data_IF_348466935420
#
_entry.id   IF_348466935420
#
_cell.length_a   1.000
_cell.length_b   1.000
_cell.length_c   1.000
_cell.angle_alpha   90.00
_cell.angle_beta   90.00
_cell.angle_gamma   90.00
#
_symmetry.space_group_name_H-M   'P 1'
#
loop_
_entity.id
_entity.type
_entity.pdbx_description
1 polymer ?
#
# COMPACT_ATOMS: atom_id res chain seq x y z
N UNK A 1 69.78 7.82 -6.44
CA UNK A 1 68.92 8.04 -5.08
C UNK A 1 69.23 6.44 -4.38
N UNK A 2 69.44 6.46 -3.22
CA UNK A 2 69.72 4.79 -2.94
C UNK A 2 67.71 4.82 -2.03
N UNK A 3 67.09 3.72 -1.98
CA UNK A 3 65.31 3.91 -1.46
C UNK A 3 65.89 4.20 0.26
N UNK A 4 66.67 4.30 1.00
CA UNK A 4 66.78 4.72 2.30
C UNK A 4 66.37 6.55 2.26
N UNK A 5 66.79 7.00 0.90
CA UNK A 5 67.18 8.45 1.05
C UNK A 5 65.74 9.28 0.43
N UNK A 6 65.26 8.30 -0.41
CA UNK A 6 63.84 8.40 -0.24
C UNK A 6 62.62 8.29 0.48
N UNK A 7 62.42 7.54 1.75
CA UNK A 7 61.88 6.89 2.40
C UNK A 7 62.42 7.95 3.92
N UNK A 8 63.50 8.50 4.03
CA UNK A 8 64.07 9.77 4.77
C UNK A 8 63.08 11.35 3.90
N UNK A 9 62.95 11.45 3.10
CA UNK A 9 62.77 12.45 2.16
C UNK A 9 60.59 12.68 3.13
N UNK A 10 60.27 11.02 2.44
CA UNK A 10 59.24 10.75 2.92
C UNK A 10 58.54 11.21 4.20
N UNK A 11 59.47 10.31 5.03
CA UNK A 11 59.21 11.14 6.79
C UNK A 11 59.18 12.60 7.12
N UNK A 12 60.13 13.21 6.59
CA UNK A 12 60.17 14.63 6.40
C UNK A 12 58.57 15.64 5.79
N UNK A 13 58.59 14.62 4.81
CA UNK A 13 57.17 15.62 4.16
C UNK A 13 55.85 15.08 5.45
N UNK A 14 56.12 13.79 6.19
CA UNK A 14 55.01 13.97 7.08
C UNK A 14 55.12 14.36 8.16
N UNK A 15 56.38 14.65 8.29
CA UNK A 15 56.49 14.90 9.86
C UNK A 15 56.23 17.08 9.61
N UNK A 16 56.55 17.33 8.15
CA UNK A 16 56.22 18.72 7.69
C UNK A 16 54.30 18.83 8.30
N UNK A 17 53.71 17.94 6.77
CA UNK A 17 52.47 18.17 6.67
C UNK A 17 51.61 17.92 8.19
N UNK A 18 51.87 16.92 9.06
CA UNK A 18 51.69 16.89 10.87
C UNK A 18 51.95 18.26 11.42
N UNK A 19 52.64 19.07 11.47
CA UNK A 19 52.88 19.83 12.05
C UNK A 19 52.33 21.16 10.97
N UNK A 20 51.40 21.34 10.28
CA UNK A 20 50.79 22.33 9.73
C UNK A 20 49.62 21.68 9.79
N UNK A 21 48.87 20.57 10.06
CA UNK A 21 47.95 20.10 10.32
C UNK A 21 47.93 20.82 11.94
N UNK A 22 48.32 20.43 12.62
CA UNK A 22 48.38 20.97 14.16
C UNK A 22 48.09 22.32 14.22
N UNK A 23 48.45 23.39 13.23
CA UNK A 23 48.34 24.87 12.88
C UNK A 23 47.28 25.22 12.21
N UNK A 24 46.60 24.55 11.87
CA UNK A 24 45.16 24.54 11.38
C UNK A 24 43.94 24.07 12.29
N UNK A 25 44.59 23.33 13.36
CA UNK A 25 43.34 22.42 14.63
C UNK A 25 43.24 24.12 15.38
N UNK A 26 44.50 24.49 15.59
CA UNK A 26 44.61 25.95 16.99
C UNK A 26 44.08 26.82 15.78
N UNK A 27 44.42 27.06 14.60
CA UNK A 27 43.68 28.53 14.02
C UNK A 27 42.29 28.20 14.23
N UNK A 28 41.68 26.98 13.72
CA UNK A 28 39.93 26.64 13.86
C UNK A 28 39.27 26.71 15.57
N UNK A 29 40.17 26.16 16.27
CA UNK A 29 40.06 26.35 17.31
C UNK A 29 40.06 27.86 18.11
N UNK A 30 40.33 28.87 17.59
CA UNK A 30 40.42 30.30 17.72
C UNK A 30 39.12 30.84 17.16
N UNK A 31 39.14 30.40 16.10
CA UNK A 31 37.94 31.00 15.01
C UNK A 31 36.85 30.59 15.66
N UNK A 32 36.33 29.48 16.34
CA UNK A 32 35.52 29.00 17.19
C UNK A 32 35.26 29.99 18.43
N UNK A 33 36.26 29.95 19.13
CA UNK A 33 36.64 30.99 20.78
C UNK A 33 35.79 32.18 19.99
N UNK A 34 36.55 33.41 19.08
CA UNK A 34 35.94 34.13 18.28
C UNK A 34 34.41 34.26 18.05
N UNK A 35 34.17 33.36 17.36
CA UNK A 35 32.69 32.94 17.00
C UNK A 35 31.82 33.20 18.05
N UNK A 36 32.39 32.07 19.29
CA UNK A 36 31.31 32.09 20.72
C UNK A 36 31.70 33.34 21.20
N UNK A 37 32.72 34.35 21.07
CA UNK A 37 32.52 35.47 22.21
C UNK A 37 31.21 36.53 21.13
N UNK A 38 31.66 36.69 20.06
CA UNK A 38 30.79 37.78 18.81
C UNK A 38 29.01 36.69 18.93
N UNK A 39 29.31 35.84 19.17
CA UNK A 39 27.38 35.04 19.65
C UNK A 39 27.22 35.33 20.64
N UNK A 40 28.02 35.70 22.11
CA UNK A 40 27.67 35.73 23.65
C UNK A 40 27.55 37.70 23.46
N UNK A 41 28.34 38.60 22.77
CA UNK A 41 28.34 39.69 22.71
C UNK A 41 26.86 40.20 21.95
N UNK A 42 26.16 38.99 20.89
CA UNK A 42 25.08 39.40 20.60
C UNK A 42 24.00 38.89 21.31
N UNK A 43 23.82 37.83 22.42
CA UNK A 43 23.01 37.52 23.21
C UNK A 43 23.39 38.68 25.00
N UNK A 44 24.16 39.30 24.93
CA UNK A 44 24.16 40.28 26.19
C UNK A 44 23.41 41.54 25.96
N UNK A 45 22.37 41.95 24.76
CA UNK A 45 21.72 43.00 24.68
C UNK A 45 20.22 42.67 24.97
N UNK A 46 19.51 43.10 25.50
CA UNK A 46 18.03 42.70 26.42
C UNK A 46 17.30 43.62 25.73
N UNK A 47 17.81 44.75 25.20
CA UNK A 47 17.18 46.00 25.15
C UNK A 47 16.13 45.85 23.66
N UNK A 48 16.66 45.25 22.53
CA UNK A 48 15.76 45.11 21.31
C UNK A 48 14.89 43.44 20.69
N UNK A 49 14.43 42.96 21.81
CA UNK A 49 13.62 41.56 21.86
C UNK A 49 12.30 41.96 21.18
N UNK A 50 11.67 43.12 21.54
CA UNK A 50 9.75 43.45 20.88
C UNK A 50 10.17 43.82 19.14
N UNK A 51 11.22 44.15 18.72
CA UNK A 51 10.99 44.72 17.43
C UNK A 51 11.08 42.93 16.47
N UNK A 52 11.52 41.93 16.79
CA UNK A 52 11.87 41.04 15.72
C UNK A 52 10.37 39.86 16.26
N UNK A 53 9.96 40.27 17.32
CA UNK A 53 8.65 39.39 17.64
C UNK A 53 7.59 39.61 17.02
N UNK A 54 7.91 40.82 17.19
CA UNK A 54 6.39 41.44 16.28
C UNK A 54 6.39 41.36 14.75
N UNK A 55 7.45 41.32 14.37
CA UNK A 55 7.84 41.32 12.88
C UNK A 55 8.00 40.22 12.39
N UNK A 56 7.95 39.10 13.11
CA UNK A 56 7.67 37.87 12.84
C UNK A 56 5.71 37.37 12.96
N UNK A 57 5.31 37.61 13.88
CA UNK A 57 3.97 37.62 13.99
C UNK A 57 3.08 38.57 12.80
N UNK A 58 3.68 39.31 12.99
CA UNK A 58 3.21 40.28 11.76
C UNK A 58 3.34 39.70 10.17
N UNK A 59 4.33 39.27 10.13
CA UNK A 59 4.42 38.19 9.02
C UNK A 59 3.66 37.24 8.66
N UNK A 60 3.73 36.04 10.11
CA UNK A 60 2.89 34.99 9.75
C UNK A 60 1.55 35.32 9.82
N UNK A 61 1.11 36.46 10.19
CA UNK A 61 0.10 36.87 10.78
C UNK A 61 -0.95 36.97 8.70
N UNK A 62 -0.02 38.51 8.96
CA UNK A 62 -0.34 39.02 7.09
C UNK A 62 -0.07 37.70 6.27
N UNK A 63 1.30 37.60 6.02
CA UNK A 63 1.84 36.71 4.78
C UNK A 63 0.78 35.29 4.83
N UNK A 64 0.36 34.61 5.73
CA UNK A 64 0.29 33.32 6.31
C UNK A 64 -1.59 33.26 6.85
N UNK A 65 -2.27 33.49 7.70
CA UNK A 65 -3.21 34.01 8.07
C UNK A 65 -4.29 34.55 7.32
N UNK A 66 -4.35 35.94 7.00
CA UNK A 66 -4.96 37.09 6.70
C UNK A 66 -5.51 36.28 5.22
N UNK A 67 -4.70 35.88 4.44
CA UNK A 67 -4.88 35.15 2.75
C UNK A 67 -5.87 34.21 3.28
N UNK A 68 -5.29 33.17 3.63
CA UNK A 68 -5.77 31.90 4.13
C UNK A 68 -7.17 32.00 4.43
N UNK A 69 -7.82 32.79 5.19
CA UNK A 69 -8.93 33.29 6.13
C UNK A 69 -9.37 33.97 4.49
N UNK A 70 -9.04 35.19 4.21
CA UNK A 70 -9.23 35.70 3.05
C UNK A 70 -10.25 34.98 1.82
N UNK A 71 -9.32 33.73 1.62
CA UNK A 71 -9.43 32.79 0.37
C UNK A 71 -11.09 32.22 1.23
N UNK A 72 -10.55 31.50 2.26
CA UNK A 72 -11.97 31.16 3.27
C UNK A 72 -13.20 31.50 3.02
N UNK A 73 -12.92 32.85 3.35
CA UNK A 73 -14.30 33.66 2.98
C UNK A 73 -14.85 34.17 2.01
N UNK A 74 -14.04 34.05 1.01
CA UNK A 74 -14.31 34.26 -0.42
C UNK A 74 -15.09 33.46 -0.93
N UNK A 75 -14.73 31.99 -0.78
CA UNK A 75 -14.80 30.73 -0.98
C UNK A 75 -16.65 30.17 -0.30
N UNK A 76 -16.68 30.90 0.91
CA UNK A 76 -17.91 30.44 1.64
C UNK A 76 -19.11 31.60 0.82
N UNK A 77 -18.29 32.53 0.64
CA UNK A 77 -19.34 33.78 0.18
C UNK A 77 -19.99 33.61 -1.33
N UNK A 78 -18.63 33.01 -2.18
CA UNK A 78 -18.98 32.54 -3.14
C UNK A 78 -20.12 31.24 -3.53
N UNK A 79 -20.23 30.75 -2.45
CA UNK A 79 -20.93 29.08 -1.85
C UNK A 79 -22.01 29.42 -1.79
N UNK A 80 -22.16 30.32 -1.00
CA UNK A 80 -23.60 31.10 -0.46
C UNK A 80 -23.95 31.77 -1.50
N UNK A 81 -23.33 32.63 -2.12
CA UNK A 81 -24.01 33.46 -3.36
C UNK A 81 -24.42 32.83 -4.64
N UNK A 82 -23.82 31.58 -4.63
CA UNK A 82 -23.96 30.62 -5.86
C UNK A 82 -25.44 29.71 -5.42
N UNK A 83 -25.11 29.70 -4.20
CA UNK A 83 -26.58 28.84 -3.75
C UNK A 83 -27.76 29.46 -3.47
N UNK A 84 -27.65 30.62 -2.82
CA UNK A 84 -29.04 31.86 -2.97
C UNK A 84 -29.43 32.10 -4.36
N UNK A 85 -28.40 31.75 -5.53
CA UNK A 85 -29.03 32.06 -7.22
C UNK A 85 -29.61 30.90 -7.47
N UNK A 86 -29.35 29.90 -6.70
CA UNK A 86 -29.83 28.55 -7.54
C UNK A 86 -31.54 28.39 -6.78
N UNK A 87 -31.42 28.54 -5.04
CA UNK A 87 -32.52 28.56 -4.70
C UNK A 87 -33.79 29.02 -4.98
N UNK A 88 -33.41 30.70 -5.45
CA UNK A 88 -34.15 31.55 -5.81
C UNK A 88 -34.64 31.83 -7.55
N UNK A 89 -34.12 30.34 -8.23
CA UNK A 89 -34.36 30.30 -9.24
C UNK A 89 -33.92 31.69 -9.83
N UNK A 90 -32.76 32.45 -9.85
CA UNK A 90 -32.40 33.36 -10.59
C UNK A 90 -31.38 33.31 -11.86
N UNK A 91 -30.67 31.95 -11.68
CA UNK A 91 -30.14 31.20 -12.38
C UNK A 91 -30.79 29.67 -13.28
N UNK A 92 -30.94 30.01 -14.69
CA UNK A 92 -31.71 28.70 -15.23
C UNK A 92 -30.89 27.48 -14.94
N UNK A 93 -31.34 26.42 -15.12
CA UNK A 93 -30.64 25.42 -14.49
C UNK A 93 -29.75 24.73 -15.80
N UNK A 94 -30.07 24.90 -17.13
CA UNK A 94 -29.27 25.16 -18.42
C UNK A 94 -28.00 26.20 -17.63
N UNK A 95 -28.60 27.44 -17.48
CA UNK A 95 -27.15 28.23 -17.06
C UNK A 95 -26.34 27.78 -16.10
N UNK A 96 -26.75 26.62 -15.15
CA UNK A 96 -25.86 26.20 -13.78
C UNK A 96 -25.15 25.15 -14.47
N UNK A 97 -25.49 24.33 -15.27
CA UNK A 97 -24.48 23.73 -16.21
C UNK A 97 -23.20 24.02 -17.23
N UNK A 98 -23.97 24.90 -17.52
CA UNK A 98 -22.92 26.01 -18.58
C UNK A 98 -22.19 26.23 -18.04
N UNK A 99 -22.37 26.79 -16.59
CA UNK A 99 -21.28 28.31 -16.42
C UNK A 99 -20.25 27.26 -15.56
N UNK A 100 -20.81 26.18 -15.38
CA UNK A 100 -19.97 25.22 -14.77
C UNK A 100 -18.99 24.08 -15.63
N UNK A 101 -19.20 23.98 -16.50
CA UNK A 101 -18.56 23.22 -17.31
C UNK A 101 -17.71 24.84 -18.28
N UNK A 102 -17.87 25.89 -18.78
CA UNK A 102 -17.23 26.95 -18.58
C UNK A 102 -16.02 27.17 -17.65
N UNK A 103 -16.70 26.80 -16.38
CA UNK A 103 -15.46 27.48 -15.10
C UNK A 103 -14.42 25.70 -15.39
N UNK A 104 -14.85 24.61 -15.33
CA UNK A 104 -13.72 24.14 -15.86
C UNK A 104 -13.14 23.67 -16.55
N UNK A 105 -13.55 24.62 -18.01
CA UNK A 105 -12.82 23.98 -19.31
C UNK A 105 -11.61 25.79 -19.24
N UNK A 106 -12.00 26.80 -18.50
CA UNK A 106 -11.74 27.76 -18.06
C UNK A 106 -10.01 27.51 -17.24
N UNK A 107 -10.15 26.30 -15.92
CA UNK A 107 -9.44 26.05 -14.91
C UNK A 107 -8.65 24.88 -16.16
N UNK A 108 -9.07 24.02 -16.83
CA UNK A 108 -8.13 23.80 -18.11
C UNK A 108 -7.41 24.51 -18.57
N UNK A 109 -7.72 25.12 -19.32
CA UNK A 109 -6.80 26.11 -20.33
C UNK A 109 -5.62 26.44 -19.25
N UNK A 110 -5.95 27.15 -17.94
CA UNK A 110 -5.35 28.06 -17.00
C UNK A 110 -3.91 27.20 -17.11
N UNK A 111 -4.80 25.65 -16.39
CA UNK A 111 -3.45 24.64 -16.02
C UNK A 111 -2.36 24.18 -17.36
N UNK A 112 -3.29 24.56 -18.61
CA UNK A 112 -2.22 24.03 -19.93
C UNK A 112 -1.11 25.41 -20.08
N UNK A 113 -1.69 26.19 -19.99
CA UNK A 113 -0.89 27.85 -20.05
C UNK A 113 0.28 27.47 -18.86
N UNK A 114 0.04 27.28 -17.47
CA UNK A 114 0.78 27.53 -16.61
C UNK A 114 2.06 26.15 -16.44
N UNK A 115 1.83 25.39 -17.59
CA UNK A 115 2.43 23.88 -17.13
C UNK A 115 4.11 24.14 -17.15
N UNK A 116 4.26 25.00 -18.66
CA UNK A 116 5.72 25.78 -18.75
C UNK A 116 6.43 26.01 -17.99
N UNK A 117 5.89 26.65 -16.89
CA UNK A 117 6.52 27.39 -15.71
C UNK A 117 6.41 26.70 -14.53
N UNK A 118 5.07 26.14 -13.77
CA UNK A 118 4.84 25.62 -12.85
C UNK A 118 4.57 24.41 -12.90
N UNK A 119 5.25 23.26 -12.85
CA UNK A 119 4.26 21.78 -13.23
C UNK A 119 3.61 21.44 -12.33
N UNK A 120 4.03 21.45 -10.95
CA UNK A 120 3.23 21.05 -9.89
C UNK A 120 2.16 21.75 -9.78
N UNK A 121 1.74 22.66 -9.58
CA UNK A 121 0.89 23.95 -9.98
C UNK A 121 -0.01 23.56 -11.26
N UNK A 122 0.27 23.13 -12.01
CA UNK A 122 -0.10 22.94 -13.13
C UNK A 122 -1.35 21.32 -12.94
N UNK A 123 -0.35 20.79 -12.82
CA UNK A 123 -1.10 18.98 -12.31
C UNK A 123 -2.39 19.24 -11.30
N UNK A 124 -2.54 20.01 -10.14
CA UNK A 124 -3.03 20.20 -9.27
C UNK A 124 -3.90 20.97 -10.13
N UNK A 125 -4.05 21.70 -10.66
CA UNK A 125 -5.08 22.88 -11.08
C UNK A 125 -5.85 22.23 -12.94
N UNK A 126 -4.96 21.24 -13.42
CA UNK A 126 -5.77 20.42 -14.51
C UNK A 126 -6.77 19.40 -13.41
N UNK A 127 -6.16 18.91 -12.23
CA UNK A 127 -6.27 17.35 -11.51
C UNK A 127 -8.09 18.08 -11.02
N UNK A 128 -7.88 19.21 -10.52
CA UNK A 128 -9.16 20.10 -9.92
C UNK A 128 -10.29 20.31 -11.29
N UNK A 129 -10.17 20.85 -12.55
CA UNK A 129 -10.51 21.09 -13.56
C UNK A 129 -11.39 19.44 -13.95
N UNK A 130 -10.80 18.59 -14.42
CA UNK A 130 -10.98 17.48 -14.27
C UNK A 130 -12.03 16.74 -13.67
N UNK A 131 -12.00 17.06 -12.31
CA UNK A 131 -12.73 16.69 -10.84
C UNK A 131 -14.29 17.99 -11.42
N UNK A 132 -14.16 18.82 -11.67
CA UNK A 132 -15.08 19.97 -11.62
C UNK A 132 -16.05 19.54 -13.25
N UNK A 133 -15.41 19.21 -14.02
CA UNK A 133 -16.06 18.54 -15.13
C UNK A 133 -16.51 17.69 -15.06
N UNK A 134 -15.76 16.42 -14.00
CA UNK A 134 -16.54 15.42 -14.24
C UNK A 134 -17.81 15.70 -13.46
N UNK A 135 -18.02 15.58 -11.55
CA UNK A 135 -18.90 16.53 -11.26
C UNK A 135 -20.21 16.90 -12.03
N UNK A 136 -19.70 18.26 -13.04
CA UNK A 136 -20.87 18.91 -13.68
C UNK A 136 -21.31 17.88 -14.47
N UNK A 137 -20.83 17.21 -15.01
CA UNK A 137 -21.50 16.06 -16.06
C UNK A 137 -22.49 14.77 -15.03
N UNK A 138 -21.80 14.57 -13.89
CA UNK A 138 -22.62 14.06 -13.21
C UNK A 138 -24.02 14.83 -12.57
N UNK A 139 -24.31 16.01 -12.23
CA UNK A 139 -25.24 16.63 -12.04
C UNK A 139 -25.97 17.17 -12.95
N UNK A 140 -25.85 17.42 -13.71
CA UNK A 140 -26.30 17.41 -15.43
C UNK A 140 -27.02 16.05 -15.98
N UNK A 141 -26.72 14.87 -15.58
CA UNK A 141 -27.46 13.75 -15.57
C UNK A 141 -28.55 13.23 -14.50
N UNK A 142 -28.07 13.31 -13.30
CA UNK A 142 -28.97 13.12 -12.00
C UNK A 142 -29.97 14.48 -11.21
N UNK A 143 -29.72 15.25 -11.28
CA UNK A 143 -30.12 16.46 -10.82
C UNK A 143 -31.02 17.50 -12.11
N UNK A 144 -30.42 17.24 -13.09
CA UNK A 144 -31.27 17.96 -14.15
C UNK A 144 -31.55 17.15 -15.61
N UNK A 145 -31.42 15.65 -15.84
CA UNK A 145 -31.62 15.36 -16.80
C UNK A 145 -31.28 15.60 -17.96
N UNK A 146 -30.41 16.21 -18.06
CA UNK A 146 -29.87 17.03 -19.38
C UNK A 146 -28.48 15.73 -20.51
N UNK A 147 -28.40 14.82 -19.76
CA UNK A 147 -27.74 13.52 -20.36
C UNK A 147 -28.91 12.30 -20.29
N UNK A 148 -28.57 11.41 -21.33
CA UNK A 148 -28.63 9.96 -21.07
C UNK A 148 -27.97 9.58 -20.39
N UNK A 149 -28.21 8.30 -19.93
CA UNK A 149 -27.21 7.39 -19.27
C UNK A 149 -26.13 7.25 -20.23
N UNK A 150 -26.34 6.56 -21.78
CA UNK A 150 -25.04 5.94 -22.42
C UNK A 150 -24.00 7.91 -22.94
N UNK A 151 -24.83 8.67 -22.77
CA UNK A 151 -24.01 9.80 -23.14
C UNK A 151 -23.07 10.22 -21.55
N UNK A 152 -24.25 9.96 -20.66
CA UNK A 152 -23.26 10.79 -19.48
C UNK A 152 -21.96 9.40 -19.34
N UNK A 153 -22.46 8.32 -19.29
CA UNK A 153 -21.49 7.19 -19.11
C UNK A 153 -19.77 7.32 -20.30
N UNK A 154 -20.46 7.39 -21.72
CA UNK A 154 -19.21 7.78 -22.62
C UNK A 154 -18.36 9.09 -22.38
N UNK A 155 -19.03 10.24 -22.01
CA UNK A 155 -18.33 11.48 -21.68
C UNK A 155 -17.68 11.13 -20.62
N UNK A 156 -18.10 10.63 -19.13
CA UNK A 156 -17.05 10.13 -18.18
C UNK A 156 -16.17 9.20 -17.84
N UNK A 157 -15.82 8.42 -18.81
CA UNK A 157 -14.91 7.06 -19.51
C UNK A 157 -14.47 8.24 -20.10
N UNK A 158 -14.37 8.53 -21.22
CA UNK A 158 -13.62 9.91 -22.21
C UNK A 158 -12.57 10.68 -21.52
N UNK A 159 -13.59 11.37 -20.16
CA UNK A 159 -13.02 12.25 -19.34
C UNK A 159 -11.90 11.65 -18.44
N UNK A 160 -12.33 10.27 -17.93
CA UNK A 160 -11.11 9.51 -17.54
C UNK A 160 -9.80 8.80 -18.37
N UNK A 161 -10.13 8.26 -19.17
CA UNK A 161 -9.29 7.94 -20.13
C UNK A 161 -7.99 9.35 -20.76
N UNK A 162 -8.86 10.68 -20.96
CA UNK A 162 -7.99 11.41 -20.66
C UNK A 162 -6.96 11.67 -19.86
N UNK A 163 -7.70 11.93 -18.72
CA UNK A 163 -6.54 12.03 -17.67
C UNK A 163 -5.32 10.96 -17.34
N UNK A 164 -6.27 9.88 -17.82
CA UNK A 164 -5.19 8.46 -17.44
C UNK A 164 -3.81 9.14 -18.45
N UNK A 165 -4.16 9.45 -19.68
CA UNK A 165 -3.17 10.19 -20.53
C UNK A 165 -2.68 11.09 -20.39
N UNK A 166 -2.89 11.91 -19.92
CA UNK A 166 -2.55 13.27 -19.01
C UNK A 166 -1.36 13.00 -17.95
N UNK A 167 -1.97 11.99 -17.29
CA UNK A 167 -1.16 11.73 -16.10
C UNK A 167 0.22 11.32 -16.76
N UNK A 168 0.14 10.27 -17.98
CA UNK A 168 1.56 9.51 -18.79
C UNK A 168 2.38 10.72 -18.98
N UNK A 169 1.45 12.02 -19.44
CA UNK A 169 2.50 12.98 -20.13
C UNK A 169 2.96 13.86 -19.13
N UNK A 170 2.48 13.66 -18.12
CA UNK A 170 3.17 15.18 -16.91
C UNK A 170 3.60 13.74 -15.79
N UNK A 171 3.83 12.86 -16.56
CA UNK A 171 4.69 11.84 -15.92
C UNK A 171 4.44 12.08 -13.88
N UNK A 172 3.30 12.27 -13.58
CA UNK A 172 2.72 12.25 -12.43
C UNK A 172 1.92 11.35 -12.24
N UNK A 173 2.24 11.15 -10.76
CA UNK A 173 1.22 9.75 -10.25
C UNK A 173 -0.10 10.49 -9.94
N UNK A 174 0.28 11.79 -9.01
CA UNK A 174 -0.97 12.27 -8.24
C UNK A 174 -2.58 12.37 -9.59
N UNK A 175 -1.69 12.84 -10.50
CA UNK A 175 -3.24 12.91 -11.85
C UNK A 175 -3.46 11.30 -12.10
N UNK A 176 -2.80 10.68 -12.18
CA UNK A 176 -4.16 8.91 -12.24
C UNK A 176 -4.41 8.85 -11.05
N UNK A 177 -3.83 9.05 -9.78
CA UNK A 177 -4.79 8.89 -8.76
C UNK A 177 -6.34 9.30 -8.70
N UNK A 178 -6.06 10.63 -8.93
CA UNK A 178 -7.78 11.28 -9.04
C UNK A 178 -8.12 10.89 -10.04
N UNK A 179 -7.70 10.41 -11.06
CA UNK A 179 -8.62 9.67 -12.56
C UNK A 179 -9.05 8.67 -11.75
N UNK A 180 -8.27 7.75 -10.94
CA UNK A 180 -8.84 6.32 -10.88
C UNK A 180 -9.92 7.17 -9.64
N UNK A 181 -9.89 7.75 -8.94
CA UNK A 181 -11.44 8.29 -7.92
C UNK A 181 -12.38 8.52 -8.97
N UNK A 182 -12.31 9.09 -9.43
CA UNK A 182 -13.71 9.18 -10.80
C UNK A 182 -13.64 8.32 -11.25
N UNK A 183 -12.80 7.25 -11.77
CA UNK A 183 -13.01 6.35 -12.39
C UNK A 183 -13.63 4.63 -11.78
N UNK A 184 -13.11 4.89 -10.79
CA UNK A 184 -14.27 3.65 -9.79
C UNK A 184 -15.12 4.62 -8.89
N UNK A 185 -15.44 5.58 -8.84
CA UNK A 185 -16.94 6.56 -8.64
C UNK A 185 -17.97 6.02 -9.35
N UNK A 186 -17.77 6.13 -11.62
CA UNK A 186 -18.72 6.04 -12.25
C UNK A 186 -19.51 5.33 -11.63
N UNK A 187 -19.70 3.80 -11.82
CA UNK A 187 -20.63 2.81 -11.26
C UNK A 187 -21.98 3.52 -9.98
N UNK A 188 -21.38 3.75 -9.05
CA UNK A 188 -22.28 4.19 -7.97
C UNK A 188 -22.79 5.50 -8.36
N UNK A 189 -22.40 6.42 -9.25
CA UNK A 189 -22.91 7.76 -9.28
C UNK A 189 -23.98 7.92 -10.39
N UNK A 190 -23.66 6.95 -11.77
CA UNK A 190 -24.74 6.98 -12.50
C UNK A 190 -25.79 5.59 -13.16
N UNK A 191 -25.12 4.57 -12.12
CA UNK A 191 -25.88 3.34 -12.21
C UNK A 191 -27.42 3.51 -11.76
N UNK A 192 -28.53 3.23 -12.10
CA UNK A 192 -30.05 3.15 -12.08
C UNK A 192 -30.20 1.25 -11.56
N UNK A 193 -29.23 0.75 -12.38
CA UNK A 193 -29.48 -0.65 -12.11
C UNK A 193 -28.39 -1.56 -10.88
N UNK A 194 -28.97 -0.59 -9.72
CA UNK A 194 -27.73 -1.10 -8.59
C UNK A 194 -27.88 -2.48 -8.45
N UNK A 195 -28.52 -3.78 -9.15
CA UNK A 195 -29.18 -4.91 -8.54
C UNK A 195 -28.24 -5.96 -9.70
N UNK A 196 -27.57 -5.48 -10.81
CA UNK A 196 -26.59 -6.15 -11.88
C UNK A 196 -25.18 -5.76 -11.19
N UNK A 197 -25.00 -6.91 -10.63
CA UNK A 197 -23.15 -6.82 -9.47
C UNK A 197 -22.33 -7.62 -10.83
N UNK A 198 -22.65 -8.17 -12.19
CA UNK A 198 -22.14 -8.62 -12.97
C UNK A 198 -21.49 -7.19 -13.91
N UNK A 199 -22.36 -6.39 -14.01
CA UNK A 199 -21.96 -5.04 -14.89
C UNK A 199 -20.97 -4.65 -14.25
N UNK A 200 -21.03 -4.13 -12.76
CA UNK A 200 -20.29 -3.48 -12.27
C UNK A 200 -18.74 -3.60 -11.67
N UNK A 201 -18.72 -5.33 -11.79
CA UNK A 201 -17.70 -6.04 -11.85
C UNK A 201 -17.13 -6.18 -12.73
N UNK A 202 -17.84 -5.68 -14.12
CA UNK A 202 -16.57 -5.96 -15.19
C UNK A 202 -16.03 -4.81 -15.71
N UNK A 203 -16.29 -3.72 -15.01
CA UNK A 203 -16.34 -2.42 -15.22
C UNK A 203 -14.83 -2.13 -14.56
N UNK A 204 -15.01 -2.51 -13.09
CA UNK A 204 -14.26 -2.59 -12.16
C UNK A 204 -12.75 -3.22 -12.83
N UNK A 205 -12.90 -4.79 -13.51
CA UNK A 205 -11.86 -5.44 -13.67
C UNK A 205 -11.06 -4.38 -15.07
N UNK A 206 -12.06 -4.11 -15.51
CA UNK A 206 -11.37 -3.28 -16.74
C UNK A 206 -10.65 -2.51 -16.12
N UNK A 207 -10.78 -1.40 -15.33
CA UNK A 207 -10.03 -0.30 -14.31
C UNK A 207 -8.99 -1.16 -14.33
N UNK A 208 -8.78 -2.05 -13.54
CA UNK A 208 -7.95 -2.83 -12.66
C UNK A 208 -7.23 -3.12 -13.78
N UNK A 209 -7.24 -3.57 -14.82
CA UNK A 209 -6.25 -4.11 -15.86
C UNK A 209 -5.61 -2.77 -16.25
N UNK A 210 -6.32 -2.22 -16.42
CA UNK A 210 -5.87 -0.39 -16.68
C UNK A 210 -5.02 0.16 -15.64
N UNK A 211 -5.05 0.19 -14.67
CA UNK A 211 -4.20 0.76 -13.46
C UNK A 211 -3.12 -0.50 -13.13
N UNK A 212 -3.27 -1.54 -13.29
CA UNK A 212 -1.96 -2.48 -13.21
C UNK A 212 -1.27 -2.47 -14.53
N UNK A 213 -1.75 -2.09 -15.86
CA UNK A 213 -0.78 -1.91 -16.77
C UNK A 213 -0.18 -1.09 -16.84
N UNK A 214 -0.79 0.30 -16.23
CA UNK A 214 0.04 1.93 -16.27
C UNK A 214 1.36 1.57 -14.69
N UNK A 215 1.18 0.66 -13.19
CA UNK A 215 1.87 0.64 -12.34
C UNK A 215 2.90 -0.11 -13.24
N UNK A 216 3.33 -1.18 -13.93
CA UNK A 216 4.16 -2.24 -15.05
C UNK A 216 4.66 -0.72 -15.49
N UNK A 217 4.23 -0.15 -16.33
CA UNK A 217 4.57 0.88 -16.99
C UNK A 217 5.44 1.74 -16.55
N UNK A 218 5.01 2.72 -15.51
CA UNK A 218 5.76 4.07 -14.53
C UNK A 218 6.25 3.66 -13.28
N UNK A 219 6.30 2.87 -12.89
CA UNK A 219 6.65 2.16 -11.80
C UNK A 219 5.44 2.59 -10.38
N UNK A 220 4.93 3.10 -10.45
CA UNK A 220 3.66 3.79 -9.68
C UNK A 220 3.13 2.79 -8.86
N UNK A 221 3.82 2.22 -7.97
CA UNK A 221 3.37 1.49 -6.80
C UNK A 221 2.05 1.76 -6.24
N UNK A 222 2.21 2.94 -5.72
CA UNK A 222 0.92 3.46 -4.82
C UNK A 222 -0.42 3.71 -5.44
N UNK A 223 -0.67 3.79 -7.02
CA UNK A 223 -1.89 3.21 -7.69
C UNK A 223 -2.02 1.99 -7.69
N UNK A 224 -1.03 0.59 -7.78
CA UNK A 224 -1.62 -0.82 -7.59
C UNK A 224 -1.58 -0.89 -6.46
N UNK A 225 -1.49 -0.47 -5.50
CA UNK A 225 -1.91 -0.10 -3.49
C UNK A 225 -3.22 0.67 -3.62
N UNK A 226 -3.67 1.30 -4.35
CA UNK A 226 -4.57 2.34 -4.25
C UNK A 226 -5.94 1.65 -4.60
N UNK A 227 -5.51 1.20 -5.78
CA UNK A 227 -6.43 0.12 -6.88
C UNK A 227 -7.16 -1.25 -5.75
N UNK A 228 -5.83 -1.83 -5.35
CA UNK A 228 -6.03 -3.28 -4.19
C UNK A 228 -7.21 -2.51 -3.38
N UNK A 229 -6.84 -1.71 -3.30
CA UNK A 229 -7.61 -1.84 -1.78
C UNK A 229 -8.92 -0.93 -1.98
N UNK A 230 -9.23 -0.52 -2.87
CA UNK A 230 -10.52 -0.03 -3.83
C UNK A 230 -11.37 -1.36 -3.97
N UNK A 231 -10.55 -1.90 -4.99
CA UNK A 231 -11.49 -2.77 -5.54
C UNK A 231 -11.54 -4.00 -4.48
N UNK A 232 -10.96 -4.20 -3.18
CA UNK A 232 -11.11 -5.22 -2.05
C UNK A 232 -12.20 -4.73 -1.48
N UNK A 233 -12.48 -3.05 -0.92
CA UNK A 233 -13.10 -2.83 -0.01
C UNK A 233 -14.79 -2.91 -0.71
N UNK A 234 -14.50 -2.39 -2.39
CA UNK A 234 -15.87 -2.31 -3.16
C UNK A 234 -16.55 -4.00 -3.27
N UNK A 235 -15.55 -4.92 -3.28
CA UNK A 235 -16.12 -6.17 -2.71
C UNK A 235 -16.52 -6.75 -1.72
N UNK A 236 -15.82 -6.46 -0.55
CA UNK A 236 -16.29 -6.98 0.40
C UNK A 236 -17.72 -6.13 1.35
N UNK A 237 -17.66 -4.68 0.70
CA UNK A 237 -18.79 -4.21 0.87
C UNK A 237 -20.35 -4.47 0.26
N UNK A 238 -20.10 -4.95 -1.22
CA UNK A 238 -21.15 -5.73 -1.65
C UNK A 238 -21.41 -7.23 -1.18
N UNK A 239 -20.00 -7.57 -0.92
CA UNK A 239 -20.15 -9.01 -0.04
C UNK A 239 -21.17 -8.74 0.62
N UNK A 240 -20.73 -7.93 1.96
CA UNK A 240 -21.87 -7.99 3.19
C UNK A 240 -23.09 -7.57 3.56
N UNK A 241 -23.51 -6.78 2.39
CA UNK A 241 -24.41 -5.41 2.18
C UNK A 241 -25.77 -6.19 1.11
N UNK A 242 -25.35 -7.17 -0.15
CA UNK A 242 -25.92 -7.30 -1.06
C UNK A 242 -25.51 -8.02 -1.88
N UNK A 243 -24.57 -9.38 -1.01
CA UNK A 243 -24.59 -10.49 -2.04
C UNK A 243 -26.20 -11.45 -1.60
N UNK A 244 -26.49 -11.88 -2.43
CA UNK A 244 -26.99 -13.13 -2.93
C UNK A 244 -26.60 -14.46 -2.66
N UNK A 245 -27.48 -15.47 -3.34
CA UNK A 245 -26.58 -16.98 -3.21
C UNK A 245 -26.90 -16.90 -4.95
N UNK A 246 -27.72 -16.34 -5.70
CA UNK A 246 -27.73 -16.26 -7.34
C UNK A 246 -26.12 -15.56 -7.65
N UNK A 247 -25.74 -15.07 -7.25
CA UNK A 247 -24.47 -14.29 -7.33
C UNK A 247 -23.53 -15.03 -7.31
N UNK A 248 -23.23 -15.93 -6.71
CA UNK A 248 -22.32 -17.11 -6.25
C UNK A 248 -20.95 -17.05 -7.15
N UNK A 249 -21.87 -17.23 -8.86
CA UNK A 249 -20.26 -17.50 -9.75
C UNK A 249 -19.70 -16.17 -10.22
N UNK A 250 -20.51 -14.78 -9.44
CA UNK A 250 -20.15 -13.73 -10.12
C UNK A 250 -19.19 -13.34 -9.11
N UNK A 251 -19.49 -13.71 -7.48
CA UNK A 251 -18.56 -13.52 -6.82
C UNK A 251 -17.50 -14.40 -6.75
N UNK A 252 -17.44 -15.77 -7.41
CA UNK A 252 -16.30 -16.87 -7.36
C UNK A 252 -15.17 -16.10 -8.54
N UNK A 253 -15.93 -15.80 -9.79
CA UNK A 253 -15.16 -15.32 -10.56
C UNK A 253 -14.28 -14.08 -10.31
N UNK A 254 -15.00 -13.12 -9.62
CA UNK A 254 -13.98 -11.79 -9.06
C UNK A 254 -13.13 -11.85 -8.38
N UNK A 255 -13.18 -12.95 -7.22
CA UNK A 255 -12.53 -12.87 -5.86
C UNK A 255 -11.35 -13.73 -6.64
N UNK A 256 -11.48 -14.80 -7.49
CA UNK A 256 -10.03 -15.13 -8.31
C UNK A 256 -10.06 -14.45 -9.38
N UNK A 257 -10.18 -13.45 -10.12
CA UNK A 257 -9.57 -12.48 -10.76
C UNK A 257 -9.11 -11.85 -10.28
N UNK A 258 -9.32 -10.99 -9.36
CA UNK A 258 -8.63 -10.07 -8.26
C UNK A 258 -7.59 -10.26 -7.86
N UNK A 259 -7.87 -11.32 -7.15
CA UNK A 259 -6.41 -11.80 -6.48
C UNK A 259 -5.68 -12.32 -7.51
N UNK A 260 -5.77 -13.16 -8.63
CA UNK A 260 -4.60 -12.84 -10.01
C UNK A 260 -3.72 -11.64 -10.22
N UNK A 261 -5.35 -10.65 -10.44
CA UNK A 261 -4.59 -9.51 -11.03
C UNK A 261 -3.24 -8.55 -10.08
N UNK A 262 -3.57 -8.70 -8.90
CA UNK A 262 -3.09 -8.20 -7.95
C UNK A 262 -1.59 -8.86 -7.92
N UNK A 263 -1.78 -10.35 -7.40
CA UNK A 263 -0.61 -10.95 -7.61
C UNK A 263 0.47 -10.64 -8.67
N UNK A 264 -0.07 -10.50 -9.95
CA UNK A 264 0.60 -10.16 -10.89
C UNK A 264 1.57 -8.44 -10.90
N UNK A 265 0.48 -7.68 -10.25
CA UNK A 265 1.03 -6.47 -10.15
C UNK A 265 2.11 -6.48 -8.71
N UNK A 266 1.84 -7.61 -7.58
CA UNK A 266 2.88 -7.83 -7.23
C UNK A 266 4.38 -8.29 -7.46
N UNK A 267 4.06 -9.15 -8.64
CA UNK A 267 5.47 -9.54 -9.44
C UNK A 267 6.12 -8.47 -10.77
N UNK A 268 4.95 -6.94 -10.58
CA UNK A 268 5.38 -6.20 -11.56
C UNK A 268 7.04 -6.09 -11.78
N UNK A 269 7.81 -5.55 -10.60
CA UNK A 269 8.51 -5.07 -10.67
C UNK A 269 10.02 -5.99 -11.47
N UNK A 270 9.48 -7.10 -10.60
CA UNK A 270 11.08 -8.30 -11.03
C UNK A 270 10.53 -8.70 -12.36
N UNK A 271 9.21 -9.31 -12.94
CA UNK A 271 9.52 -9.60 -14.06
C UNK A 271 9.50 -8.83 -15.52
N UNK A 272 9.11 -7.11 -15.04
CA UNK A 272 9.57 -6.30 -16.29
C UNK A 272 11.16 -5.78 -16.16
N UNK A 273 11.72 -5.57 -15.01
CA UNK A 273 12.84 -5.04 -15.04
C UNK A 273 13.87 -5.67 -14.17
N UNK A 274 13.46 -7.12 -13.75
CA UNK A 274 14.33 -7.83 -12.88
C UNK A 274 15.02 -6.90 -11.57
N UNK A 275 13.95 -6.00 -11.11
CA UNK A 275 14.31 -5.57 -9.48
C UNK A 275 14.01 -6.40 -8.57
N UNK A 276 14.75 -6.19 -7.14
CA UNK A 276 14.33 -7.03 -6.12
C UNK A 276 13.00 -6.12 -5.46
N UNK A 277 11.95 -7.94 -5.00
CA UNK A 277 10.82 -7.34 -4.32
C UNK A 277 11.03 -6.52 -3.06
N UNK A 278 10.59 -5.08 -2.63
CA UNK A 278 10.30 -4.63 -1.88
C UNK A 278 9.66 -4.33 -0.62
N UNK A 279 9.48 -3.78 0.55
CA UNK A 279 9.16 -4.12 1.36
C UNK A 279 7.60 -3.69 1.25
N UNK A 280 7.33 -2.46 0.22
CA UNK A 280 5.77 -2.41 -0.37
C UNK A 280 5.03 -3.31 -1.32
N UNK A 281 5.81 -3.84 -1.84
CA UNK A 281 5.15 -5.24 -2.78
C UNK A 281 4.87 -6.58 -2.05
N UNK A 282 5.95 -6.67 -0.98
CA UNK A 282 5.01 -7.93 0.02
C UNK A 282 4.10 -7.11 0.59
N UNK A 283 4.00 -6.24 1.63
CA UNK A 283 3.22 -5.44 2.05
C UNK A 283 1.70 -5.74 1.22
N UNK A 284 2.06 -5.22 -0.15
CA UNK A 284 0.25 -5.35 -0.83
C UNK A 284 0.58 -6.73 -1.65
N UNK A 285 1.05 -7.70 -1.51
CA UNK A 285 0.90 -9.13 -1.45
C UNK A 285 0.26 -9.89 -0.41
N UNK A 286 0.80 -9.19 0.90
CA UNK A 286 -0.27 -9.50 2.28
C UNK A 286 -1.38 -9.20 2.68
N UNK A 287 -1.85 -7.65 1.92
CA UNK A 287 -3.11 -7.64 1.95
C UNK A 287 -3.88 -7.96 1.11
N UNK A 288 -3.59 -8.23 -0.43
CA UNK A 288 -4.18 -8.98 -1.11
C UNK A 288 -4.19 -10.47 -0.49
N UNK A 289 -3.42 -11.17 0.40
CA UNK A 289 -4.07 -12.15 0.65
C UNK A 289 -5.01 -12.58 1.51
N UNK A 290 -5.11 -11.58 2.83
CA UNK A 290 -6.04 -10.91 3.69
C UNK A 290 -7.26 -10.90 3.35
N UNK A 291 -7.32 -9.92 2.29
CA UNK A 291 -8.78 -9.41 1.15
C UNK A 291 -9.42 -10.62 0.71
N UNK A 292 -8.32 -11.50 -0.09
CA UNK A 292 -9.20 -12.81 -0.50
C UNK A 292 -9.61 -13.31 -0.01
N UNK A 293 -9.24 -13.68 1.62
CA UNK A 293 -9.68 -14.70 3.16
C UNK A 293 -11.03 -14.24 3.09
N UNK A 294 -10.88 -13.39 3.73
CA UNK A 294 -12.16 -12.15 3.73
C UNK A 294 -13.20 -12.06 2.99
N UNK A 295 -12.72 -12.12 2.02
CA UNK A 295 -13.78 -11.96 0.61
C UNK A 295 -14.15 -13.51 -0.01
N UNK A 296 -13.34 -15.06 0.65
CA UNK A 296 -13.71 -16.14 0.54
C UNK A 296 -14.97 -16.37 1.61
N UNK A 297 -14.51 -15.99 2.93
CA UNK A 297 -15.24 -16.03 3.66
C UNK A 297 -16.96 -15.77 3.58
N UNK A 298 -16.74 -14.63 3.23
CA UNK A 298 -18.31 -13.93 2.52
C UNK A 298 -18.81 -14.69 1.66
N UNK A 299 -18.06 -14.82 0.33
CA UNK A 299 -18.80 -15.24 -0.56
C UNK A 299 -19.43 -16.97 -0.14
N UNK A 300 -18.57 -18.27 0.41
CA UNK A 300 -18.50 -19.35 1.10
C UNK A 300 -19.32 -19.46 2.56
N UNK A 301 -19.33 -18.41 2.89
CA UNK A 301 -20.27 -18.63 4.27
C UNK A 301 -21.35 -19.13 4.53
N UNK A 302 -22.20 -18.54 3.77
CA UNK A 302 -23.52 -18.92 2.89
C UNK A 302 -24.02 -20.44 2.61
N UNK A 303 -22.92 -21.14 2.65
CA UNK A 303 -23.44 -22.39 1.99
C UNK A 303 -22.56 -23.91 2.98
N UNK A 304 -22.10 -24.43 2.46
CA UNK A 304 -21.23 -25.42 2.92
C UNK A 304 -19.56 -24.65 2.98
N UNK A 305 -19.52 -24.17 4.43
CA UNK A 305 -18.31 -23.58 5.09
C UNK A 305 -17.06 -24.70 4.55
N UNK A 306 -17.36 -25.37 5.22
CA UNK A 306 -15.80 -26.48 5.67
C UNK A 306 -15.30 -26.62 4.22
N UNK A 307 -16.10 -27.18 2.88
CA UNK A 307 -15.65 -27.74 1.44
C UNK A 307 -15.30 -26.58 0.25
N UNK A 308 -16.00 -25.41 0.55
CA UNK A 308 -15.58 -24.41 -0.85
C UNK A 308 -14.26 -23.92 0.08
N UNK A 309 -14.41 -23.35 1.43
CA UNK A 309 -13.02 -22.62 1.46
C UNK A 309 -11.67 -23.40 1.64
N UNK A 310 -11.86 -24.85 2.23
CA UNK A 310 -10.66 -25.63 2.03
C UNK A 310 -10.25 -25.80 0.60
N UNK A 311 -10.70 -26.48 -0.80
CA UNK A 311 -10.69 -26.43 -1.89
C UNK A 311 -10.02 -25.40 -2.43
N UNK A 312 -10.76 -23.75 -2.21
CA UNK A 312 -9.94 -22.52 -2.46
C UNK A 312 -8.89 -22.68 -2.02
N UNK A 313 -8.51 -22.74 -0.96
CA UNK A 313 -7.04 -22.80 0.30
C UNK A 313 -6.34 -23.98 -0.35
N UNK A 314 -6.69 -24.64 -0.54
CA UNK A 314 -6.00 -26.22 -1.21
C UNK A 314 -5.19 -25.46 -2.49
N UNK A 315 -6.29 -25.21 -3.45
CA UNK A 315 -5.66 -24.17 -4.50
C UNK A 315 -4.81 -23.02 -4.42
N UNK A 316 -5.19 -22.25 -3.59
CA UNK A 316 -4.09 -21.02 -3.33
C UNK A 316 -2.98 -21.66 -2.96
N UNK A 317 -2.78 -22.68 -1.84
CA UNK A 317 -1.25 -22.83 -1.44
C UNK A 317 -0.98 -23.40 -3.02
N UNK A 318 -1.37 -24.50 -3.21
CA UNK A 318 -0.75 -25.10 -4.62
C UNK A 318 -0.06 -23.59 -5.31
N UNK A 319 -1.09 -23.27 -6.10
CA UNK A 319 -0.49 -21.41 -6.84
C UNK A 319 0.62 -21.05 -5.93
N UNK A 320 0.70 -20.72 -4.82
CA UNK A 320 2.47 -20.02 -4.38
C UNK A 320 2.88 -21.15 -4.05
N UNK A 321 2.82 -22.09 -3.55
CA UNK A 321 4.23 -23.16 -3.56
C UNK A 321 4.39 -22.96 -5.03
N UNK A 322 3.82 -23.14 -6.17
CA UNK A 322 3.96 -23.06 -7.84
C UNK A 322 4.88 -21.85 -7.89
N UNK A 323 4.52 -20.78 -7.61
CA UNK A 323 5.09 -19.38 -7.71
C UNK A 323 6.69 -19.58 -6.90
N UNK A 324 6.22 -19.78 -5.76
CA UNK A 324 7.95 -20.08 -4.96
C UNK A 324 8.50 -20.96 -5.63
N UNK A 325 8.38 -22.19 -6.25
CA UNK A 325 9.26 -22.98 -6.95
C UNK A 325 9.73 -22.41 -8.42
N UNK A 326 9.07 -21.60 -8.77
CA UNK A 326 9.25 -20.89 -10.09
C UNK A 326 10.41 -19.79 -9.94
N UNK A 327 10.12 -18.81 -8.74
CA UNK A 327 10.91 -17.82 -8.01
C UNK A 327 12.54 -18.84 -8.03
N UNK A 328 12.30 -20.08 -7.43
CA UNK A 328 13.51 -20.51 -6.94
C UNK A 328 14.40 -20.55 -8.30
N UNK A 329 13.42 -21.24 -9.78
CA UNK A 329 14.57 -21.35 -10.74
C UNK A 329 14.78 -20.20 -11.72
N UNK A 330 13.73 -19.54 -11.64
CA UNK A 330 13.87 -18.03 -11.92
C UNK A 330 14.47 -17.08 -12.07
N UNK A 331 14.76 -16.81 -10.67
CA UNK A 331 15.29 -15.50 -9.98
C UNK A 331 15.73 -15.96 -8.27
N UNK A 332 16.86 -16.92 -9.00
CA UNK A 332 17.64 -17.54 -7.88
C UNK A 332 18.35 -16.16 -6.77
N UNK A 333 18.40 -15.21 -7.38
CA UNK A 333 19.31 -13.77 -6.53
C UNK A 333 18.11 -13.21 -5.71
N UNK A 334 17.10 -13.36 -5.79
CA UNK A 334 16.19 -12.98 -4.90
C UNK A 334 15.49 -13.79 -4.06
N UNK A 335 16.20 -14.16 -2.99
CA UNK A 335 15.71 -14.36 -1.70
C UNK A 335 14.57 -13.62 -1.18
N UNK A 336 14.58 -12.43 -0.83
CA UNK A 336 13.70 -12.40 -0.14
C UNK A 336 12.19 -12.36 -1.13
N UNK A 337 11.48 -12.39 -1.82
CA UNK A 337 10.92 -12.85 -3.17
C UNK A 337 10.76 -14.60 -2.61
N UNK A 338 11.00 -15.02 -2.70
CA UNK A 338 11.05 -16.58 -2.07
C UNK A 338 10.96 -16.72 -0.97
N UNK A 339 11.66 -15.96 0.13
CA UNK A 339 11.18 -16.46 1.31
C UNK A 339 9.48 -15.84 1.41
N UNK A 340 9.27 -14.44 0.85
CA UNK A 340 7.29 -13.98 1.15
C UNK A 340 6.88 -15.02 0.50
N UNK A 341 7.14 -15.55 -0.92
CA UNK A 341 6.29 -16.52 -1.34
C UNK A 341 5.91 -18.08 -0.27
N UNK A 342 7.14 -18.57 -0.02
CA UNK A 342 7.21 -19.55 0.86
C UNK A 342 6.44 -19.11 2.18
N UNK A 343 6.43 -18.06 2.79
CA UNK A 343 5.75 -17.89 4.10
C UNK A 343 4.18 -17.97 3.75
N UNK A 344 3.39 -17.16 2.87
CA UNK A 344 2.63 -17.12 2.17
C UNK A 344 2.14 -19.20 1.93
N UNK A 345 2.66 -19.25 0.83
CA UNK A 345 2.27 -21.00 0.91
C UNK A 345 2.26 -21.82 2.20
N UNK A 346 3.15 -21.20 3.28
CA UNK A 346 3.23 -22.23 4.75
C UNK A 346 1.83 -21.52 5.42
N UNK A 347 1.67 -20.67 4.91
CA UNK A 347 0.36 -20.13 5.84
C UNK A 347 -1.01 -20.57 5.62
N UNK A 348 -0.83 -20.32 3.79
CA UNK A 348 -1.98 -21.17 3.25
C UNK A 348 -2.44 -22.52 3.73
N UNK A 349 -1.12 -23.45 3.81
CA UNK A 349 -1.19 -24.95 4.07
C UNK A 349 -1.82 -25.11 5.44
N UNK A 350 -1.29 -23.99 6.31
CA UNK A 350 -1.88 -24.63 7.78
C UNK A 350 -3.27 -24.18 7.99
N UNK A 351 -3.83 -23.33 6.80
CA UNK A 351 -5.32 -23.19 6.62
C UNK A 351 -6.41 -23.93 6.26
N UNK A 352 -5.44 -24.66 4.80
CA UNK A 352 -5.72 -26.08 3.87
C UNK A 352 -6.52 -27.43 5.27
N UNK A 353 -5.07 -27.21 5.99
CA UNK A 353 -5.41 -28.22 6.74
C UNK A 353 -6.43 -27.84 8.37
N UNK A 354 -7.01 -26.80 8.59
CA UNK A 354 -7.56 -26.06 9.35
C UNK A 354 -9.07 -26.38 8.62
N UNK A 355 -9.14 -26.12 7.58
CA UNK A 355 -10.78 -26.03 7.04
C UNK A 355 -11.03 -27.48 6.66
N UNK A 356 -10.24 -27.99 6.10
CA UNK A 356 -10.30 -29.36 5.20
C UNK A 356 -10.59 -30.65 5.95
N UNK A 357 -9.89 -30.44 7.92
CA UNK A 357 -9.72 -31.60 8.85
C UNK A 357 -10.95 -30.78 10.09
N UNK A 358 -10.88 -32.09 10.76
CA UNK A 358 -11.95 -31.32 12.08
C UNK A 358 -10.69 -32.40 13.47
N UNK A 359 -11.07 -31.60 14.31
CA UNK A 359 -10.94 -32.37 15.95
C UNK A 359 -9.37 -32.88 15.91
N UNK A 360 -8.38 -34.08 16.22
CA UNK A 360 -7.21 -34.13 16.60
C UNK A 360 -6.53 -34.10 15.52
N UNK A 361 -7.51 -34.38 14.01
CA UNK A 361 -6.17 -34.28 13.22
C UNK A 361 -5.39 -33.27 12.67
N UNK A 362 -6.49 -32.31 13.17
CA UNK A 362 -5.95 -30.67 12.83
C UNK A 362 -4.50 -30.74 13.61
N UNK A 363 -4.93 -30.78 14.80
CA UNK A 363 -3.63 -30.53 15.84
C UNK A 363 -2.19 -31.56 15.24
N UNK A 364 -2.86 -32.96 15.07
CA UNK A 364 -1.64 -33.69 14.56
C UNK A 364 -0.76 -33.34 13.32
N UNK A 365 -1.22 -32.70 12.49
CA UNK A 365 -1.31 -31.95 11.09
C UNK A 365 -0.43 -30.98 11.18
N UNK A 366 -1.40 -30.20 12.54
CA UNK A 366 -0.24 -28.55 12.13
C UNK A 366 0.84 -29.11 13.05
N UNK A 367 1.38 -29.77 13.66
CA UNK A 367 2.87 -30.39 14.98
C UNK A 367 3.42 -31.29 13.43
N UNK A 368 2.74 -32.20 12.73
CA UNK A 368 3.77 -32.58 12.28
C UNK A 368 4.34 -31.24 10.54
N UNK A 369 3.67 -30.53 10.88
CA UNK A 369 4.12 -29.43 9.34
C UNK A 369 4.97 -28.45 10.32
N UNK A 370 5.08 -28.31 11.83
CA UNK A 370 5.64 -27.15 12.52
C UNK A 370 6.97 -28.20 12.70
N UNK A 371 7.17 -29.48 12.94
CA UNK A 371 8.59 -30.69 13.00
C UNK A 371 9.22 -29.74 11.69
N UNK A 372 8.55 -30.28 10.43
CA UNK A 372 8.91 -30.25 9.24
C UNK A 372 9.80 -29.08 8.97
N UNK A 373 8.89 -27.69 9.36
CA UNK A 373 9.39 -26.59 9.26
C UNK A 373 10.81 -26.51 10.24
N UNK A 374 10.51 -26.78 11.17
CA UNK A 374 11.80 -26.48 12.37
C UNK A 374 12.75 -27.51 11.63
N UNK A 375 12.98 -28.67 11.31
CA UNK A 375 13.76 -29.56 10.86
C UNK A 375 14.38 -29.08 9.27
N UNK A 376 13.78 -28.21 8.18
CA UNK A 376 13.79 -27.85 7.37
C UNK A 376 15.09 -26.08 7.13
N UNK A 377 14.10 -25.54 9.06
CA UNK A 377 14.95 -24.38 9.56
C UNK A 377 16.94 -24.92 9.86
N UNK A 378 16.76 -25.63 10.30
CA UNK A 378 17.92 -25.94 10.74
C UNK A 378 18.81 -26.69 9.15
N UNK A 379 18.92 -27.40 8.41
CA UNK A 379 19.06 -27.80 7.66
C UNK A 379 19.71 -26.76 6.55
N UNK A 380 18.59 -25.83 6.47
CA UNK A 380 18.82 -25.06 5.58
C UNK A 380 19.11 -24.00 5.63
N UNK A 381 19.77 -23.99 7.42
CA UNK A 381 20.39 -22.58 8.34
C UNK A 381 19.79 -21.37 8.13
N UNK A 382 18.04 -21.01 7.30
CA UNK A 382 17.06 -20.14 7.74
C UNK A 382 16.83 -20.09 9.15
N UNK A 383 16.70 -18.77 9.67
CA UNK A 383 16.32 -18.61 10.82
C UNK A 383 14.14 -18.82 11.05
N UNK A 384 14.01 -17.87 9.36
CA UNK A 384 12.54 -17.89 9.60
C UNK A 384 11.56 -19.30 9.31
N UNK A 385 12.00 -20.28 8.66
CA UNK A 385 11.28 -21.67 8.81
C UNK A 385 11.35 -21.97 10.26
N UNK A 386 12.42 -21.81 10.97
CA UNK A 386 12.08 -21.99 12.83
C UNK A 386 11.43 -21.25 13.13
N UNK A 387 10.98 -19.80 13.38
CA UNK A 387 10.40 -19.00 13.85
C UNK A 387 9.11 -19.50 13.19
N UNK A 388 8.48 -19.54 12.04
CA UNK A 388 7.12 -19.92 11.73
C UNK A 388 6.48 -21.63 12.15
N UNK A 389 7.65 -22.33 12.40
CA UNK A 389 7.53 -23.84 13.31
C UNK A 389 7.29 -23.11 14.87
N UNK A 390 8.22 -22.81 15.32
CA UNK A 390 7.35 -22.30 16.98
C UNK A 390 6.17 -21.18 16.66
N UNK A 391 5.95 -20.12 15.90
CA UNK A 391 4.89 -19.46 16.24
C UNK A 391 3.41 -20.74 15.84
N UNK A 392 3.55 -21.78 14.57
CA UNK A 392 2.76 -22.26 14.66
C UNK A 392 2.71 -23.44 15.82
N UNK A 393 3.67 -24.21 16.47
CA UNK A 393 3.60 -24.52 17.71
C UNK A 393 2.93 -23.96 19.12
N UNK A 394 3.04 -22.57 19.01
CA UNK A 394 2.37 -21.88 19.94
C UNK A 394 0.69 -21.49 19.58
N UNK A 395 0.40 -21.62 18.34
CA UNK A 395 -0.81 -21.57 18.07
C UNK A 395 -1.62 -22.83 18.20
N UNK A 396 -0.61 -24.06 17.72
CA UNK A 396 -1.48 -24.98 18.03
C UNK A 396 -1.52 -25.70 19.42
N UNK A 397 -1.06 -25.22 20.48
CA UNK A 397 -0.81 -25.54 21.92
C UNK A 397 -2.18 -24.57 22.19
N UNK A 398 -2.28 -23.16 21.89
CA UNK A 398 -3.29 -22.56 22.23
C UNK A 398 -4.49 -22.94 21.98
N UNK A 399 -4.33 -23.61 20.90
CA UNK A 399 -5.85 -24.11 20.07
C UNK A 399 -6.30 -25.25 21.02
N UNK A 400 -5.56 -25.85 21.27
CA UNK A 400 -5.13 -27.42 22.03
C UNK A 400 -6.22 -26.93 23.63
N UNK A 401 -5.50 -26.03 24.33
CA UNK A 401 -5.68 -25.51 25.58
C UNK A 401 -7.16 -24.77 25.17
N UNK A 402 -7.84 -23.85 24.29
CA UNK A 402 -8.75 -22.87 24.49
C UNK A 402 -10.22 -23.58 23.53
N UNK A 403 -9.87 -24.36 22.72
CA UNK A 403 -11.27 -25.23 22.01
C UNK A 403 -11.20 -26.65 21.92
N UNK A 404 -10.15 -27.17 22.08
CA UNK A 404 -9.79 -28.55 21.85
C UNK A 404 -10.22 -29.45 23.27
N UNK A 405 -9.61 -29.05 24.22
CA UNK A 405 -10.22 -29.12 25.68
C UNK A 405 -11.39 -29.61 25.59
N UNK A 406 -12.73 -28.49 25.64
CA UNK A 406 -13.88 -28.33 25.83
C UNK A 406 -14.73 -29.87 24.69
N UNK A 407 -13.66 -30.36 23.65
CA UNK A 407 -14.20 -31.21 22.88
C UNK A 407 -13.81 -32.35 23.00
N UNK A 408 -12.54 -32.91 23.70
CA UNK A 408 -11.86 -34.07 23.81
C UNK A 408 -12.02 -34.59 24.64
N UNK A 409 -11.79 -36.28 24.70
CA UNK A 409 -12.33 -36.98 26.08
C UNK A 409 -10.45 -36.40 26.89
N UNK A 410 -10.82 -37.45 28.36
CA UNK A 410 -9.87 -37.11 29.29
C UNK A 410 -8.75 -37.67 28.42
N UNK A 411 -8.48 -38.71 27.97
CA UNK A 411 -7.34 -39.41 27.49
C UNK A 411 -6.99 -38.52 26.09
N UNK A 412 -8.12 -38.55 25.55
CA UNK A 412 -7.20 -37.60 23.96
C UNK A 412 -6.74 -36.38 24.43
N UNK A 413 -6.96 -35.98 25.97
CA UNK A 413 -6.12 -34.20 25.90
C UNK A 413 -4.58 -34.93 26.92
N UNK A 414 -5.01 -35.67 27.83
CA UNK A 414 -3.66 -36.42 28.28
C UNK A 414 -2.61 -36.58 27.36
N UNK A 415 -3.00 -37.46 26.29
CA UNK A 415 -2.17 -37.23 25.10
C UNK A 415 -1.43 -36.38 24.22
N UNK A 416 -2.46 -35.55 24.42
CA UNK A 416 -1.67 -34.45 22.87
C UNK A 416 -1.01 -33.61 23.95
N UNK A 417 -1.49 -33.24 25.39
CA UNK A 417 -0.01 -32.53 25.95
C UNK A 417 0.86 -33.15 26.71
N UNK A 418 0.92 -34.61 26.39
CA UNK A 418 2.34 -35.08 26.41
C UNK A 418 2.81 -34.86 24.83
N UNK A 419 2.30 -35.59 24.16
CA UNK A 419 2.84 -35.21 22.46
C UNK A 419 3.56 -33.77 22.52
N UNK A 420 2.82 -32.93 22.91
CA UNK A 420 3.09 -31.64 22.79
C UNK A 420 3.96 -30.81 23.68
N UNK A 421 4.34 -31.35 24.79
CA UNK A 421 5.29 -30.83 26.02
C UNK A 421 6.36 -31.77 25.70
N UNK A 422 6.66 -33.28 25.09
CA UNK A 422 7.37 -33.43 24.48
C UNK A 422 8.37 -32.72 23.86
N UNK A 423 7.50 -32.70 22.46
CA UNK A 423 7.79 -32.01 21.40
C UNK A 423 8.53 -30.38 21.67
N UNK A 424 8.30 -29.78 22.56
CA UNK A 424 8.53 -28.08 23.09
C UNK A 424 9.67 -28.39 23.85
N UNK A 425 10.16 -29.45 24.49
CA UNK A 425 11.31 -29.94 25.40
C UNK A 425 12.39 -30.24 23.92
N UNK A 426 11.93 -31.38 23.45
CA UNK A 426 12.86 -31.32 22.19
C UNK A 426 13.66 -29.72 21.79
N UNK A 427 12.26 -29.09 20.97
CA UNK A 427 12.51 -27.91 20.54
C UNK A 427 13.61 -26.58 21.27
N UNK A 428 13.22 -26.86 22.57
CA UNK A 428 14.02 -25.60 23.57
C UNK A 428 15.44 -26.29 23.74
N UNK A 429 16.17 -27.86 23.42
CA UNK A 429 16.97 -28.50 24.07
C UNK A 429 17.88 -28.57 22.68
N UNK A 430 17.08 -28.37 21.18
CA UNK A 430 17.78 -28.12 19.96
C UNK A 430 18.56 -26.37 20.03
N UNK A 431 17.56 -25.73 20.17
CA UNK A 431 17.71 -24.05 20.12
C UNK A 431 18.75 -23.91 21.39
N UNK A 432 18.76 -24.62 22.56
CA UNK A 432 19.62 -24.03 23.40
C UNK A 432 21.16 -24.92 22.98
N UNK A 433 21.33 -26.12 22.29
CA UNK A 433 22.46 -26.26 21.59
C UNK A 433 22.90 -25.71 20.53
N UNK A 434 22.12 -25.45 19.82
CA UNK A 434 22.59 -24.68 18.92
C UNK A 434 23.15 -23.47 18.22
N UNK A 435 22.87 -22.86 19.72
CA UNK A 435 22.15 -21.25 19.78
C UNK A 435 23.65 -20.49 19.30
N UNK A 436 24.79 -20.87 19.58
CA UNK A 436 26.57 -20.63 18.99
C UNK A 436 26.24 -20.95 17.35
N UNK A 437 25.92 -22.23 16.74
CA UNK A 437 25.56 -21.82 15.33
C UNK A 437 24.90 -21.24 14.94
N UNK A 438 23.47 -20.69 14.92
CA UNK A 438 22.53 -20.25 14.73
C UNK A 438 21.99 -18.45 15.22
N UNK A 439 23.33 -18.16 15.82
CA UNK A 439 23.05 -17.05 15.72
C UNK A 439 24.68 -15.94 15.44
N UNK A 440 25.80 -16.62 15.02
CA UNK A 440 26.99 -16.27 14.70
C UNK A 440 26.97 -15.57 13.01
N UNK A 441 25.93 -15.41 12.51
CA UNK A 441 25.55 -14.57 11.44
C UNK A 441 24.63 -13.35 10.97
N UNK A 442 24.76 -13.41 12.16
CA UNK A 442 23.57 -11.83 12.17
C UNK A 442 24.27 -10.60 12.72
N UNK A 443 25.20 -10.34 12.35
CA UNK A 443 26.27 -8.83 12.31
C UNK A 443 26.28 -8.45 11.29
#
# INVERSE_FOLDING_TARGET
>A
MNDEQKIDELQKQVDELSAQMHGYQQRLFGLQQELNRLQNKTSLNPATNNTTRNSRLENFIGLRIIHLVGIVVLVIGISIGVKYAIDRELISEAARIGLAYTAGIVLYLLSWRLRKKYQLFSAILFSGAMASLYFTTYAAFVYYGFFSFAITFLLMVGLTAYTAFEAIRYNRQEIAVLGMVGAYGIPFLISQNSERADLLFSYIIVINVGVVYLSFRKRWKVMGQFALFISWTLFILWGFFRYQPKDFWTGVILLITLYFLFTVNFLANRLVRAEPVSARDIQQSATNNIAFYISALIVFGLGDFGNHLAAITGWGFIFMLCLMIISYFFFPSDVVLQRSLSVQSVILLAMFIGFNWNGLIVTLLWVALAVVLFVLGIYNRRSWPRLAAILLMTITLGKLIIFDTSKFTTLQKIVAYLVIGTLLLILSFYYQKFKQTLFKNTD
#
